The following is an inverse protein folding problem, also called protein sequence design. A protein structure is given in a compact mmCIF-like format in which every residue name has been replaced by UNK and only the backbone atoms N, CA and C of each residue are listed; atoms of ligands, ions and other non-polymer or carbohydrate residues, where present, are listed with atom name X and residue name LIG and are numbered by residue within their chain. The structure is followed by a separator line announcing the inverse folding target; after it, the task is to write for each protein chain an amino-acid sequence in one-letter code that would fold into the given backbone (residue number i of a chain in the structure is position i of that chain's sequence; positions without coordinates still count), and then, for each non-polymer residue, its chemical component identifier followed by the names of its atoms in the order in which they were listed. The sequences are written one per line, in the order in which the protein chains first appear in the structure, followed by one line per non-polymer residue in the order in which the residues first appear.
data_IF_217732649624
#
_entry.id   IF_217732649624
#
_cell.length_a   1.000
_cell.length_b   1.000
_cell.length_c   1.000
_cell.angle_alpha   90.00
_cell.angle_beta   90.00
_cell.angle_gamma   90.00
#
_symmetry.space_group_name_H-M   'P 1'
#
loop_
_entity.id
_entity.type
_entity.pdbx_description
1 polymer ?
#
# COMPACT_ATOMS: atom_id res chain seq x y z
N UNK A 1 -9.30 -9.84 22.93
CA UNK A 1 -9.95 -9.33 21.31
C UNK A 1 -8.66 -9.76 20.51
N UNK A 2 -9.07 -10.63 19.50
CA UNK A 2 -8.47 -11.11 18.37
C UNK A 2 -8.43 -9.89 17.65
N UNK A 3 -7.16 -8.96 17.54
CA UNK A 3 -7.59 -7.40 16.77
C UNK A 3 -6.77 -8.63 15.01
N UNK A 4 -7.47 -9.07 14.14
CA UNK A 4 -7.87 -9.98 13.22
C UNK A 4 -6.88 -9.24 12.31
N UNK A 5 -5.47 -8.18 12.26
CA UNK A 5 -5.14 -7.72 11.33
C UNK A 5 -4.83 -7.99 10.02
N UNK A 6 -6.12 -7.33 9.24
CA UNK A 6 -6.70 -7.57 7.61
C UNK A 6 -5.28 -7.68 6.83
N UNK A 7 -5.15 -8.51 6.48
CA UNK A 7 -3.94 -8.78 5.61
C UNK A 7 -4.46 -8.30 4.15
N UNK A 8 -4.06 -6.97 3.39
CA UNK A 8 -4.30 -7.59 2.15
C UNK A 8 -3.90 -8.50 1.15
N UNK A 9 -4.78 -8.74 0.50
CA UNK A 9 -4.50 -9.45 -0.71
C UNK A 9 -4.21 -9.14 -1.78
N UNK A 10 -3.44 -10.04 -3.10
CA UNK A 10 -3.36 -9.25 -4.08
C UNK A 10 -4.29 -8.68 -5.05
N UNK A 11 -4.38 -7.89 -5.37
CA UNK A 11 -5.68 -7.58 -6.07
C UNK A 11 -6.57 -6.22 -5.36
N UNK A 12 -6.27 -6.18 -3.95
CA UNK A 12 -7.21 -5.16 -3.11
C UNK A 12 -6.34 -3.66 -3.62
N UNK A 13 -7.46 -2.95 -2.52
CA UNK A 13 -6.83 -1.28 -2.80
C UNK A 13 -6.10 -1.19 -1.50
N UNK A 14 -5.47 -0.76 -1.19
CA UNK A 14 -5.02 -0.32 0.36
C UNK A 14 -4.12 1.21 0.04
N UNK A 15 -4.79 1.94 1.25
CA UNK A 15 -4.83 3.16 1.67
C UNK A 15 -3.57 3.30 2.30
N UNK A 16 -2.79 3.82 2.33
CA UNK A 16 -1.44 4.66 3.43
C UNK A 16 -1.03 6.06 3.79
N UNK A 17 0.31 5.95 4.59
CA UNK A 17 0.67 7.04 4.76
C UNK A 17 2.14 7.67 4.39
N UNK A 18 1.97 8.43 3.50
CA UNK A 18 3.73 8.63 2.99
C UNK A 18 3.56 10.40 2.64
N UNK A 19 5.40 10.72 3.17
CA UNK A 19 5.41 12.60 3.62
C UNK A 19 4.01 13.10 3.92
N UNK A 20 3.46 12.52 4.81
CA UNK A 20 2.00 13.39 5.39
C UNK A 20 1.12 13.45 4.33
N UNK A 21 0.98 12.72 3.83
CA UNK A 21 -0.07 12.56 2.55
C UNK A 21 -0.89 10.95 2.68
N UNK A 22 -2.17 10.78 2.27
CA UNK A 22 -2.77 9.64 2.30
C UNK A 22 -2.38 9.20 0.86
N UNK A 23 -1.88 7.91 0.30
CA UNK A 23 -1.66 7.79 -0.94
C UNK A 23 -2.83 6.08 -1.51
N UNK A 24 -3.05 6.02 -2.54
CA UNK A 24 -3.77 4.56 -2.55
C UNK A 24 -3.15 3.69 -3.38
N UNK A 25 -2.59 2.60 -3.16
CA UNK A 25 -1.87 1.59 -4.06
C UNK A 25 -2.87 0.38 -4.22
N UNK A 26 -2.64 -0.36 -5.58
CA UNK A 26 -2.92 -1.69 -5.56
C UNK A 26 -2.44 -2.48 -5.44
N UNK A 27 -2.47 -3.38 -4.28
CA UNK A 27 -1.82 -4.63 -3.92
C UNK A 27 -1.63 -5.82 -4.67
N UNK A 28 0.14 -5.96 -5.34
CA UNK A 28 0.42 -6.85 -6.27
C UNK A 28 0.99 -8.11 -6.12
N UNK A 29 2.13 -7.85 -4.68
CA UNK A 29 2.62 -8.53 -4.07
C UNK A 29 2.19 -8.76 -2.75
N UNK A 30 1.83 -9.90 -1.97
CA UNK A 30 2.17 -10.14 -0.54
C UNK A 30 3.27 -10.78 0.08
N UNK A 31 3.80 -10.29 0.71
CA UNK A 31 5.09 -10.69 2.06
C UNK A 31 4.86 -11.08 3.08
N UNK A 32 5.30 -11.78 4.10
CA UNK A 32 5.46 -12.08 5.28
C UNK A 32 5.04 -11.01 6.22
N UNK A 33 5.50 -9.77 6.08
CA UNK A 33 5.37 -8.74 7.19
C UNK A 33 5.24 -7.17 6.20
N UNK A 34 5.04 -7.17 4.47
CA UNK A 34 4.78 -5.89 3.79
C UNK A 34 3.77 -6.53 2.83
N UNK A 35 3.24 -5.59 2.57
CA UNK A 35 2.71 -5.73 1.14
C UNK A 35 3.36 -4.45 0.02
N UNK A 36 3.55 -4.80 -1.37
CA UNK A 36 3.54 -4.45 -2.43
C UNK A 36 2.71 -3.91 -2.87
N UNK A 37 2.75 -2.50 -3.58
CA UNK A 37 1.49 -1.79 -4.08
C UNK A 37 1.85 -0.98 -5.26
N UNK A 38 0.80 -1.32 -6.48
CA UNK A 38 1.61 -0.49 -7.39
C UNK A 38 0.76 1.04 -6.97
N UNK A 39 1.39 1.77 -7.22
CA UNK A 39 0.62 3.56 -7.16
C UNK A 39 0.54 3.74 -8.78
N UNK A 40 -0.47 5.21 -8.55
CA UNK A 40 -0.87 5.49 -9.95
C UNK A 40 0.86 6.34 -10.48
N UNK A 41 0.98 6.32 -11.31
CA UNK A 41 1.88 7.33 -12.17
C UNK A 41 1.74 8.82 -11.57
N UNK A 42 1.06 9.63 -11.13
CA UNK A 42 0.60 10.67 -10.54
C UNK A 42 1.49 10.74 -9.13
N UNK A 43 0.81 9.94 -8.30
CA UNK A 43 1.27 9.06 -7.36
C UNK A 43 2.65 9.05 -6.91
N UNK A 44 3.30 8.07 -7.79
CA UNK A 44 4.92 7.71 -7.99
C UNK A 44 5.80 9.44 -8.71
N UNK A 45 4.89 10.01 -9.41
CA UNK A 45 5.45 11.44 -9.61
C UNK A 45 5.68 12.05 -8.68
N UNK A 46 4.57 12.18 -8.11
CA UNK A 46 4.77 13.37 -6.45
C UNK A 46 5.59 12.95 -5.71
N UNK A 47 5.92 11.79 -5.58
CA UNK A 47 6.49 10.95 -4.47
C UNK A 47 8.29 10.65 -5.11
N UNK A 48 8.48 11.43 -6.12
CA UNK A 48 9.55 11.29 -7.07
C UNK A 48 10.37 9.68 -7.01
N UNK A 49 9.16 8.88 -6.86
CA UNK A 49 9.56 7.33 -7.58
C UNK A 49 9.76 7.13 -9.30
N UNK A 50 10.87 6.46 -9.28
CA UNK A 50 11.09 5.98 -11.09
C UNK A 50 10.22 4.92 -10.93
N UNK A 51 9.58 4.33 -10.41
CA UNK A 51 9.00 3.31 -10.54
C UNK A 51 7.63 3.33 -9.92
N UNK A 52 6.49 2.95 -9.89
CA UNK A 52 5.45 3.24 -9.82
C UNK A 52 5.22 2.45 -8.27
N UNK A 53 5.66 1.83 -7.54
CA UNK A 53 5.70 0.56 -6.83
C UNK A 53 5.93 1.06 -5.17
N UNK A 54 5.87 0.34 -4.11
CA UNK A 54 6.09 0.51 -3.06
C UNK A 54 6.15 -0.46 -2.10
N UNK A 55 6.21 -0.43 -1.03
CA UNK A 55 6.41 -1.17 0.25
C UNK A 55 5.74 -0.56 0.75
N UNK A 56 4.80 -1.29 1.86
CA UNK A 56 3.96 -0.65 3.14
C UNK A 56 3.95 -2.17 3.83
N UNK A 57 4.18 -1.58 5.24
CA UNK A 57 4.43 -2.78 5.94
C UNK A 57 2.79 -2.77 6.64
N UNK A 58 2.59 -4.51 7.22
CA UNK A 58 1.62 -4.44 7.72
C UNK A 58 1.45 -3.84 8.74
N UNK A 59 0.01 -3.08 8.76
CA UNK A 59 -0.42 -2.02 9.98
C UNK A 59 -0.03 -0.98 9.99
N UNK A 60 0.47 -0.55 8.49
CA UNK A 60 1.03 0.63 8.41
C UNK A 60 -0.22 1.07 6.94
N UNK A 61 -0.95 0.77 6.41
CA UNK A 61 -1.75 0.46 5.36
C UNK A 61 -3.67 -0.16 5.95
N UNK A 62 -4.23 0.32 5.50
CA UNK A 62 -6.26 0.03 5.43
C UNK A 62 -6.35 -0.67 4.49
N UNK A 63 -7.19 -1.40 4.24
CA UNK A 63 -7.73 -1.93 3.27
C UNK A 63 -8.83 -1.01 2.94
N UNK A 64 -9.37 -0.67 1.77
CA UNK A 64 -10.66 -0.07 1.56
C UNK A 64 -11.41 -0.36 0.49
N UNK A 65 -10.61 -1.91 -0.35
CA UNK A 65 -11.14 -2.23 -1.66
C UNK A 65 -10.79 -3.47 -1.49
#
# INVERSE_FOLDING_TARGET
MANSMQTASIGDIVLFDRRNQQHQGKVFQVRENSVLVELTKDAAKTLGYEMPNTVVRHGKYSIIS
#
